data_IF_957537791279
#
_entry.id   IF_957537791279
#
_cell.length_a   1.000
_cell.length_b   1.000
_cell.length_c   1.000
_cell.angle_alpha   90.00
_cell.angle_beta   90.00
_cell.angle_gamma   90.00
#
_symmetry.space_group_name_H-M   'P 1'
#
loop_
_entity.id
_entity.type
_entity.pdbx_description
1 polymer ?
2 polymer ?
3 non-polymer ?
4 non-polymer ?
5 water ?
#
# COMPACT_ATOMS: atom_id res chain seq x y z
N UNK A 12 -9.00 -26.80 0.74
CA UNK A 12 -10.21 -26.20 1.28
C UNK A 12 -10.20 -24.69 1.03
N UNK A 13 -9.09 -24.03 1.39
CA UNK A 13 -8.98 -22.58 1.23
C UNK A 13 -9.01 -22.19 -0.25
N UNK A 14 -8.28 -22.91 -1.10
CA UNK A 14 -8.36 -22.67 -2.54
C UNK A 14 -9.78 -22.90 -3.05
N UNK A 15 -10.41 -23.99 -2.60
CA UNK A 15 -11.77 -24.32 -3.03
C UNK A 15 -12.78 -23.27 -2.56
N UNK A 16 -12.59 -22.72 -1.36
CA UNK A 16 -13.48 -21.71 -0.81
C UNK A 16 -13.14 -20.31 -1.30
N UNK A 17 -12.18 -20.15 -2.21
CA UNK A 17 -11.83 -18.83 -2.70
C UNK A 17 -11.05 -17.98 -1.73
N UNK A 18 -10.20 -18.60 -0.90
CA UNK A 18 -9.38 -17.89 0.06
C UNK A 18 -7.93 -17.96 -0.43
N UNK A 19 -7.41 -16.84 -0.92
CA UNK A 19 -6.07 -16.80 -1.49
C UNK A 19 -5.40 -15.50 -1.10
N UNK A 20 -4.06 -15.53 -1.06
CA UNK A 20 -3.28 -14.33 -0.75
C UNK A 20 -3.05 -13.60 -2.06
N UNK A 21 -3.28 -12.29 -2.04
CA UNK A 21 -3.14 -11.50 -3.24
C UNK A 21 -2.55 -10.15 -2.90
N UNK A 22 -1.70 -9.62 -3.77
CA UNK A 22 -1.17 -8.27 -3.57
C UNK A 22 -2.30 -7.26 -3.59
N UNK A 23 -2.09 -6.16 -2.91
CA UNK A 23 -3.15 -5.14 -2.85
C UNK A 23 -2.92 -4.05 -3.90
N UNK A 24 -2.65 -4.48 -5.14
CA UNK A 24 -2.41 -3.61 -6.28
C UNK A 24 -3.71 -3.46 -7.04
N UNK A 25 -3.88 -2.34 -7.75
CA UNK A 25 -5.07 -2.09 -8.55
C UNK A 25 -4.62 -2.16 -10.01
N UNK A 26 -4.93 -3.29 -10.65
CA UNK A 26 -4.56 -3.59 -12.04
C UNK A 26 -5.72 -4.37 -12.61
N UNK A 27 -6.85 -3.71 -12.82
CA UNK A 27 -8.12 -4.45 -13.01
C UNK A 27 -8.16 -5.27 -14.28
N UNK A 28 -8.96 -6.35 -14.22
CA UNK A 28 -9.14 -7.33 -15.29
C UNK A 28 -10.62 -7.67 -15.36
N UNK A 29 -11.00 -8.39 -16.42
CA UNK A 29 -12.41 -8.65 -16.72
C UNK A 29 -12.64 -10.15 -16.76
N UNK A 30 -13.58 -10.63 -15.93
CA UNK A 30 -14.00 -12.01 -16.01
C UNK A 30 -15.15 -12.24 -17.00
N UNK A 31 -15.33 -13.50 -17.37
CA UNK A 31 -16.39 -13.92 -18.29
C UNK A 31 -17.78 -13.72 -17.73
N UNK A 32 -17.89 -13.45 -16.42
CA UNK A 32 -19.15 -13.05 -15.81
C UNK A 32 -19.43 -11.56 -15.97
N UNK A 33 -18.58 -10.85 -16.73
CA UNK A 33 -18.72 -9.41 -16.97
C UNK A 33 -18.41 -8.60 -15.72
N UNK A 34 -17.76 -9.21 -14.73
CA UNK A 34 -17.37 -8.50 -13.50
C UNK A 34 -15.92 -8.07 -13.62
N UNK A 35 -15.64 -6.85 -13.18
CA UNK A 35 -14.28 -6.36 -13.06
C UNK A 35 -13.69 -6.87 -11.75
N UNK A 36 -12.48 -7.44 -11.82
CA UNK A 36 -11.71 -7.83 -10.64
C UNK A 36 -10.55 -6.87 -10.52
N UNK A 37 -10.18 -6.54 -9.27
CA UNK A 37 -9.27 -5.43 -9.07
C UNK A 37 -7.84 -5.80 -9.45
N UNK A 38 -7.53 -7.07 -9.57
CA UNK A 38 -6.26 -7.49 -10.16
C UNK A 38 -6.37 -8.94 -10.56
N UNK A 39 -5.39 -9.40 -11.35
CA UNK A 39 -5.40 -10.76 -11.88
C UNK A 39 -5.45 -11.81 -10.78
N UNK A 40 -4.69 -11.59 -9.69
CA UNK A 40 -4.66 -12.56 -8.59
C UNK A 40 -6.06 -12.85 -8.05
N UNK A 41 -6.85 -11.80 -7.80
CA UNK A 41 -8.22 -11.99 -7.31
C UNK A 41 -9.07 -12.78 -8.28
N UNK A 42 -8.97 -12.47 -9.57
CA UNK A 42 -9.72 -13.26 -10.56
C UNK A 42 -9.22 -14.70 -10.60
N UNK A 43 -7.90 -14.90 -10.61
CA UNK A 43 -7.33 -16.25 -10.55
C UNK A 43 -7.87 -17.03 -9.37
N UNK A 44 -8.09 -16.36 -8.24
CA UNK A 44 -8.55 -17.03 -7.03
C UNK A 44 -9.99 -17.49 -7.18
N UNK A 45 -10.86 -16.64 -7.73
CA UNK A 45 -12.26 -17.02 -7.96
C UNK A 45 -12.38 -18.10 -9.04
N UNK A 46 -11.62 -17.95 -10.13
CA UNK A 46 -11.59 -18.97 -11.17
C UNK A 46 -11.34 -20.35 -10.58
N UNK A 47 -10.41 -20.47 -9.63
CA UNK A 47 -10.04 -21.79 -9.12
C UNK A 47 -10.93 -22.26 -7.96
N UNK A 48 -11.80 -21.40 -7.45
CA UNK A 48 -12.70 -21.74 -6.37
C UNK A 48 -13.83 -22.64 -6.88
N UNK A 49 -14.57 -23.19 -5.92
CA UNK A 49 -15.75 -23.99 -6.26
C UNK A 49 -16.78 -23.14 -7.01
N UNK A 50 -17.08 -21.96 -6.49
CA UNK A 50 -18.11 -21.13 -7.11
C UNK A 50 -17.68 -20.62 -8.48
N UNK A 51 -16.38 -20.37 -8.68
CA UNK A 51 -15.93 -19.93 -9.99
C UNK A 51 -15.99 -21.06 -11.01
N UNK A 52 -15.38 -22.20 -10.69
CA UNK A 52 -15.50 -23.37 -11.53
C UNK A 52 -16.98 -23.74 -11.75
N UNK A 53 -17.81 -23.56 -10.73
CA UNK A 53 -19.26 -23.72 -10.89
C UNK A 53 -19.77 -22.95 -12.09
N UNK A 54 -19.31 -21.74 -12.29
CA UNK A 54 -19.83 -20.90 -13.35
C UNK A 54 -18.92 -20.83 -14.59
N UNK A 55 -17.95 -21.75 -14.71
CA UNK A 55 -16.96 -21.71 -15.78
C UNK A 55 -16.35 -20.32 -15.93
N UNK A 56 -16.02 -19.70 -14.81
CA UNK A 56 -15.40 -18.38 -14.82
C UNK A 56 -14.01 -18.44 -15.42
N UNK A 57 -13.75 -17.46 -16.28
CA UNK A 57 -12.42 -17.33 -16.89
C UNK A 57 -12.11 -15.85 -17.10
N UNK A 58 -10.86 -15.53 -17.40
CA UNK A 58 -10.46 -14.17 -17.70
C UNK A 58 -10.74 -13.87 -19.17
N UNK A 59 -11.42 -12.77 -19.45
CA UNK A 59 -11.74 -12.42 -20.84
C UNK A 59 -10.82 -11.33 -21.38
N UNK A 60 -10.42 -10.39 -20.53
CA UNK A 60 -9.62 -9.25 -20.98
C UNK A 60 -8.71 -8.80 -19.84
N UNK A 61 -7.64 -8.11 -20.22
CA UNK A 61 -6.62 -7.65 -19.29
C UNK A 61 -6.83 -6.20 -18.85
N UNK A 62 -8.08 -5.74 -18.89
CA UNK A 62 -8.42 -4.41 -18.39
C UNK A 62 -9.78 -4.54 -17.71
N UNK A 63 -10.21 -3.48 -17.05
CA UNK A 63 -11.55 -3.47 -16.47
C UNK A 63 -12.56 -3.78 -17.56
N UNK A 64 -13.63 -4.49 -17.21
CA UNK A 64 -14.69 -4.64 -18.19
C UNK A 64 -15.17 -3.24 -18.56
N UNK A 65 -15.26 -2.96 -19.86
CA UNK A 65 -15.77 -1.70 -20.38
C UNK A 65 -14.88 -0.50 -20.13
N UNK A 66 -13.58 -0.68 -19.90
CA UNK A 66 -12.72 0.48 -19.69
C UNK A 66 -11.35 0.30 -20.33
N UNK B 9 14.56 22.85 6.21
CA UNK B 9 13.58 23.68 6.88
C UNK B 9 12.55 22.82 7.61
N UNK B 10 11.99 21.85 6.89
CA UNK B 10 11.09 20.87 7.47
C UNK B 10 11.88 19.66 7.95
N UNK B 11 11.22 18.78 8.69
CA UNK B 11 11.80 17.49 9.04
C UNK B 11 10.77 16.40 8.87
N UNK B 12 11.27 15.17 8.74
CA UNK B 12 10.43 14.03 8.42
C UNK B 12 9.35 13.82 9.48
N UNK B 13 8.32 13.08 9.09
CA UNK B 13 7.33 12.57 10.02
C UNK B 13 6.45 13.59 10.70
N UNK B 14 6.53 14.86 10.32
CA UNK B 14 5.84 15.94 11.04
C UNK B 14 4.85 16.62 10.09
N UNK B 15 3.59 16.23 10.10
CA UNK B 15 2.62 16.86 9.20
C UNK B 15 2.31 18.29 9.62
N UNK B 16 2.29 19.20 8.64
CA UNK B 16 1.90 20.57 8.92
C UNK B 16 0.39 20.75 8.91
N UNK B 17 -0.34 19.69 8.61
CA UNK B 17 -1.78 19.61 8.79
C UNK B 17 -2.04 18.45 9.74
N UNK B 18 -2.57 18.75 10.91
CA UNK B 18 -2.79 17.76 11.95
C UNK B 18 -3.68 16.64 11.42
N UNK B 19 -3.25 15.38 11.47
CA UNK B 19 -4.11 14.29 11.01
C UNK B 19 -5.43 14.23 11.78
N UNK B 20 -6.40 13.57 11.13
CA UNK B 20 -7.74 13.40 11.67
C UNK B 20 -7.78 12.36 12.79
N UNK B 21 -7.05 11.25 12.60
CA UNK B 21 -6.88 10.19 13.60
C UNK B 21 -8.21 9.51 13.91
N UNK B 22 -8.68 8.80 12.89
CA UNK B 22 -9.93 8.05 12.93
C UNK B 22 -9.88 6.91 13.95
N UNK B 23 -11.04 6.52 14.54
CA UNK B 23 -11.09 5.44 15.53
C UNK B 23 -10.65 4.09 14.95
N UNK B 26 -8.75 1.93 0.77
CA UNK B 26 -8.97 1.74 2.19
C UNK B 26 -10.44 1.47 2.45
N UNK B 27 -10.68 0.32 3.13
CA UNK B 27 -12.02 -0.08 3.58
C UNK B 27 -12.22 0.42 4.99
N UNK B 28 -13.39 0.99 5.27
CA UNK B 28 -13.58 1.62 6.58
C UNK B 28 -12.70 2.86 6.75
N UNK B 29 -12.37 3.17 7.99
CA UNK B 29 -11.53 4.35 8.22
C UNK B 29 -12.29 5.63 7.92
N UNK B 30 -11.57 6.64 7.44
CA UNK B 30 -12.25 7.85 6.99
C UNK B 30 -11.45 8.55 5.92
N UNK B 31 -12.05 9.61 5.37
CA UNK B 31 -11.31 10.51 4.51
C UNK B 31 -10.35 11.33 5.37
N UNK B 32 -9.09 11.40 4.95
CA UNK B 32 -8.11 12.15 5.70
C UNK B 32 -8.33 13.64 5.54
N UNK B 33 -7.90 14.41 6.55
CA UNK B 33 -7.78 15.85 6.40
C UNK B 33 -6.81 16.11 5.25
N UNK B 34 -7.18 16.92 4.25
CA UNK B 34 -6.29 17.11 3.08
C UNK B 34 -4.88 17.50 3.49
N UNK B 35 -3.93 16.66 3.11
CA UNK B 35 -2.50 16.89 3.24
C UNK B 35 -2.00 16.69 4.67
N UNK B 36 -2.72 15.93 5.48
CA UNK B 36 -2.19 15.53 6.79
C UNK B 36 -1.28 14.32 6.70
N UNK B 37 -1.12 13.73 5.52
CA UNK B 37 -0.16 12.64 5.29
C UNK B 37 0.73 13.06 4.14
N UNK B 38 1.61 14.05 4.37
CA UNK B 38 2.36 14.67 3.26
C UNK B 38 3.40 13.78 2.64
N UNK B 39 3.66 12.58 3.17
CA UNK B 39 4.57 11.65 2.53
C UNK B 39 3.85 10.65 1.64
N UNK B 40 2.52 10.70 1.63
CA UNK B 40 1.75 9.77 0.79
C UNK B 40 1.97 10.11 -0.67
N UNK B 41 2.35 9.11 -1.47
CA UNK B 41 2.53 9.24 -2.91
C UNK B 41 1.45 8.44 -3.62
N UNK B 42 1.05 8.91 -4.79
CA UNK B 42 0.23 8.13 -5.73
C UNK B 42 1.10 7.74 -6.93
N UNK B 43 1.20 6.44 -7.17
CA UNK B 43 2.08 5.91 -8.20
C UNK B 43 1.22 5.64 -9.43
N UNK B 44 1.58 6.23 -10.55
CA UNK B 44 0.80 6.06 -11.77
C UNK B 44 1.70 5.69 -12.94
N UNK B 45 1.12 4.99 -13.90
CA UNK B 45 1.82 4.70 -15.14
C UNK B 45 1.95 5.96 -15.96
N UNK B 46 2.81 5.89 -17.00
CA UNK B 46 2.90 7.00 -17.95
C UNK B 46 1.52 7.47 -18.37
N UNK B 47 0.62 6.51 -18.66
CA UNK B 47 -0.77 6.83 -18.97
C UNK B 47 -1.45 7.61 -17.86
N UNK B 48 -0.87 7.67 -16.66
CA UNK B 48 -1.32 8.58 -15.63
C UNK B 48 -2.58 8.19 -14.90
N UNK B 49 -2.60 7.01 -14.27
CA UNK B 49 -3.75 6.60 -13.49
C UNK B 49 -3.28 5.79 -12.30
N UNK B 50 -3.95 5.98 -11.17
CA UNK B 50 -3.43 5.50 -9.89
C UNK B 50 -3.52 3.98 -9.81
N UNK B 51 -2.39 3.33 -9.51
CA UNK B 51 -2.45 1.90 -9.24
C UNK B 51 -1.75 1.48 -7.95
N UNK B 52 -0.94 2.33 -7.36
CA UNK B 52 -0.26 1.95 -6.13
C UNK B 52 0.01 3.20 -5.32
N UNK B 53 0.13 3.03 -4.00
CA UNK B 53 0.68 4.05 -3.14
C UNK B 53 2.19 3.97 -3.08
N UNK B 54 2.75 4.86 -2.27
CA UNK B 54 4.19 4.96 -2.07
C UNK B 54 4.45 5.91 -0.92
N UNK B 55 5.67 5.88 -0.40
CA UNK B 55 6.07 6.73 0.71
C UNK B 55 7.34 7.50 0.35
N UNK B 56 7.26 8.81 0.42
CA UNK B 56 8.44 9.64 0.20
C UNK B 56 9.41 9.48 1.37
N UNK B 57 10.66 9.13 1.06
CA UNK B 57 11.71 8.93 2.06
C UNK B 57 12.63 10.14 2.19
N UNK B 58 12.74 10.97 1.17
CA UNK B 58 13.71 12.04 1.04
C UNK B 58 13.38 12.76 -0.28
N UNK B 59 13.80 14.03 -0.50
CA UNK B 59 13.37 14.77 -1.71
C UNK B 59 13.38 14.03 -3.06
N UNK B 60 14.25 13.03 -3.22
CA UNK B 60 14.39 12.34 -4.50
C UNK B 60 13.91 10.89 -4.49
N UNK B 61 13.65 10.29 -3.33
CA UNK B 61 13.44 8.85 -3.22
C UNK B 61 12.09 8.49 -2.62
N UNK B 62 11.54 7.38 -3.12
CA UNK B 62 10.23 6.84 -2.76
C UNK B 62 10.38 5.38 -2.39
N UNK B 63 9.57 4.94 -1.43
CA UNK B 63 9.49 3.54 -1.03
C UNK B 63 8.13 3.00 -1.44
N UNK B 64 8.13 1.82 -2.06
CA UNK B 64 6.90 1.22 -2.54
C UNK B 64 7.06 -0.29 -2.47
N UNK B 65 6.02 -1.01 -2.90
CA UNK B 65 6.04 -2.47 -2.91
C UNK B 65 6.51 -2.98 -4.26
N UNK B 66 7.26 -4.09 -4.25
CA UNK B 66 7.89 -4.60 -5.46
C UNK B 66 6.87 -4.98 -6.53
N UNK B 67 5.77 -5.62 -6.13
CA UNK B 67 4.77 -6.04 -7.10
C UNK B 67 4.11 -4.86 -7.80
N UNK B 68 4.28 -3.64 -7.30
CA UNK B 68 3.84 -2.47 -8.05
C UNK B 68 4.69 -2.26 -9.29
N UNK B 69 5.86 -2.90 -9.37
CA UNK B 69 6.81 -2.68 -10.45
C UNK B 69 6.94 -3.88 -11.38
N UNK B 70 6.24 -4.98 -11.12
CA UNK B 70 6.51 -6.21 -11.84
C UNK B 70 5.84 -6.27 -13.21
N UNK B 71 5.43 -5.12 -13.76
CA UNK B 71 4.89 -5.06 -15.11
C UNK B 71 5.85 -4.45 -16.11
N UNK B 72 6.72 -3.52 -15.68
CA UNK B 72 7.67 -2.89 -16.60
C UNK B 72 8.91 -2.50 -15.81
N UNK B 73 10.10 -2.92 -16.24
CA UNK B 73 11.34 -2.60 -15.52
C UNK B 73 11.90 -1.22 -15.79
N UNK B 74 11.14 -0.33 -16.43
CA UNK B 74 11.60 0.93 -16.99
C UNK B 74 11.05 2.11 -16.20
N UNK B 75 11.92 3.00 -15.70
CA UNK B 75 11.42 4.13 -14.91
C UNK B 75 10.50 5.05 -15.68
N UNK B 76 10.74 5.22 -16.98
CA UNK B 76 9.89 6.05 -17.83
C UNK B 76 8.43 5.61 -17.78
N UNK B 77 8.13 4.42 -17.27
CA UNK B 77 6.77 3.93 -17.20
C UNK B 77 6.06 4.31 -15.91
N UNK B 78 6.67 5.16 -15.07
CA UNK B 78 6.18 5.46 -13.73
C UNK B 78 6.18 6.96 -13.47
N UNK B 79 5.14 7.41 -12.79
CA UNK B 79 4.91 8.81 -12.48
C UNK B 79 4.46 8.90 -11.03
N UNK B 80 5.21 9.56 -10.18
CA UNK B 80 4.86 9.68 -8.77
C UNK B 80 4.19 11.02 -8.52
N UNK B 81 3.01 10.97 -7.92
CA UNK B 81 2.21 12.16 -7.63
C UNK B 81 2.28 12.48 -6.16
N UNK B 82 2.86 13.65 -5.85
CA UNK B 82 3.11 14.10 -4.49
C UNK B 82 2.18 15.25 -4.13
N UNK B 83 1.79 15.31 -2.85
CA UNK B 83 0.98 16.40 -2.36
C UNK B 83 -0.48 16.35 -2.74
N UNK B 84 -1.00 15.18 -3.10
CA UNK B 84 -2.36 15.06 -3.59
C UNK B 84 -3.34 14.71 -2.47
N UNK B 85 -4.60 15.10 -2.68
CA UNK B 85 -5.69 14.60 -1.85
C UNK B 85 -6.77 13.91 -2.67
N UNK B 86 -7.25 14.56 -3.73
CA UNK B 86 -8.17 13.92 -4.67
C UNK B 86 -7.39 13.03 -5.63
N UNK B 87 -8.02 11.93 -6.05
CA UNK B 87 -7.33 10.97 -6.90
C UNK B 87 -7.27 11.41 -8.37
N UNK B 88 -8.39 11.82 -8.94
CA UNK B 88 -8.45 12.11 -10.38
C UNK B 88 -8.26 13.61 -10.67
N UNK B 89 -9.02 14.50 -10.02
CA UNK B 89 -8.87 15.95 -10.22
C UNK B 89 -7.75 16.50 -9.32
N UNK B 90 -6.50 16.27 -9.74
CA UNK B 90 -5.37 16.66 -8.90
C UNK B 90 -5.43 18.14 -8.57
N UNK B 91 -4.92 18.49 -7.39
CA UNK B 91 -4.93 19.86 -6.92
C UNK B 91 -3.87 20.68 -7.67
N UNK B 92 -3.98 22.01 -7.65
CA UNK B 92 -3.06 22.82 -8.48
C UNK B 92 -1.63 22.82 -7.97
N UNK B 93 -1.43 22.65 -6.66
CA UNK B 93 -0.11 22.61 -6.06
C UNK B 93 0.58 21.27 -6.27
N UNK B 94 -0.17 20.23 -6.60
CA UNK B 94 0.36 18.88 -6.68
C UNK B 94 1.55 18.79 -7.62
N UNK B 95 2.52 17.95 -7.25
CA UNK B 95 3.71 17.72 -8.03
C UNK B 95 3.56 16.44 -8.83
N UNK B 96 4.21 16.41 -10.00
CA UNK B 96 4.15 15.27 -10.92
C UNK B 96 5.58 15.03 -11.39
N UNK B 97 6.28 14.09 -10.76
CA UNK B 97 7.69 13.86 -11.04
C UNK B 97 7.84 12.45 -11.61
N UNK B 98 8.71 12.31 -12.60
CA UNK B 98 8.89 11.05 -13.32
C UNK B 98 10.05 10.26 -12.73
N UNK B 99 9.88 8.94 -12.68
CA UNK B 99 10.89 8.07 -12.07
C UNK B 99 12.09 7.97 -13.00
N UNK B 100 13.29 7.95 -12.41
CA UNK B 100 14.53 7.85 -13.15
C UNK B 100 15.23 6.51 -12.97
N UNK B 101 15.08 5.88 -11.81
CA UNK B 101 15.66 4.57 -11.54
C UNK B 101 14.70 3.80 -10.65
N UNK B 102 14.76 2.48 -10.76
CA UNK B 102 14.05 1.58 -9.85
C UNK B 102 15.07 0.63 -9.23
N UNK B 103 14.86 0.29 -7.96
CA UNK B 103 15.80 -0.53 -7.21
C UNK B 103 15.01 -1.60 -6.46
N UNK B 104 15.12 -2.83 -6.92
CA UNK B 104 14.41 -3.94 -6.30
C UNK B 104 15.23 -4.49 -5.15
N UNK B 105 14.56 -4.80 -4.04
CA UNK B 105 15.21 -5.44 -2.92
C UNK B 105 15.83 -6.77 -3.37
N UNK B 106 17.12 -7.01 -3.09
CA UNK B 106 17.82 -8.14 -3.71
C UNK B 106 17.36 -9.54 -3.27
N UNK B 107 16.75 -9.69 -2.10
CA UNK B 107 16.35 -11.01 -1.63
C UNK B 107 14.89 -11.33 -1.98
N UNK B 108 14.38 -10.70 -3.04
CA UNK B 108 13.00 -10.89 -3.55
C UNK B 108 11.94 -10.60 -2.48
N UNK B 109 12.12 -9.50 -1.77
CA UNK B 109 11.10 -9.05 -0.82
C UNK B 109 10.24 -7.97 -1.47
N UNK B 110 9.03 -7.78 -0.95
CA UNK B 110 8.06 -6.91 -1.61
C UNK B 110 8.28 -5.42 -1.35
N UNK B 111 9.48 -4.91 -1.59
CA UNK B 111 9.80 -3.51 -1.33
C UNK B 111 10.80 -3.01 -2.37
N UNK B 112 10.73 -1.72 -2.69
CA UNK B 112 11.56 -1.19 -3.77
C UNK B 112 11.69 0.32 -3.62
N UNK B 113 12.69 0.88 -4.30
CA UNK B 113 13.03 2.30 -4.22
C UNK B 113 12.93 2.96 -5.59
N UNK B 114 12.42 4.19 -5.61
CA UNK B 114 12.28 4.96 -6.86
C UNK B 114 13.07 6.25 -6.77
N UNK B 115 13.91 6.49 -7.79
CA UNK B 115 14.65 7.75 -7.94
C UNK B 115 13.80 8.74 -8.71
N UNK B 116 13.70 9.96 -8.19
CA UNK B 116 12.92 11.01 -8.82
C UNK B 116 13.82 11.83 -9.73
N UNK B 117 13.39 12.03 -10.99
CA UNK B 117 14.21 12.78 -11.94
C UNK B 117 14.50 14.20 -11.43
N UNK B 118 13.47 14.90 -10.96
CA UNK B 118 13.66 16.19 -10.31
C UNK B 118 13.29 16.07 -8.85
N UNK B 119 14.24 16.26 -7.92
CA UNK B 119 13.90 16.19 -6.49
C UNK B 119 12.68 17.03 -6.18
N UNK B 120 11.65 16.42 -5.60
CA UNK B 120 10.47 17.20 -5.24
C UNK B 120 10.81 18.25 -4.21
N UNK B 121 10.17 19.41 -4.32
CA UNK B 121 10.41 20.49 -3.37
C UNK B 121 9.56 20.26 -2.13
N UNK B 122 10.21 20.28 -0.97
CA UNK B 122 9.50 20.09 0.29
C UNK B 122 8.60 21.31 0.56
N UNK B 123 7.43 21.04 1.11
CA UNK B 123 6.44 22.09 1.36
C UNK B 123 5.56 21.69 2.54
N UNK B 124 4.64 22.59 2.91
CA UNK B 124 3.68 22.29 3.96
C UNK B 124 2.82 21.08 3.63
N UNK B 125 2.79 20.69 2.35
CA UNK B 125 2.00 19.59 1.86
C UNK B 125 2.82 18.45 1.28
N UNK B 126 4.15 18.59 1.19
CA UNK B 126 5.01 17.52 0.70
C UNK B 126 6.21 17.37 1.62
N UNK B 127 6.13 16.42 2.54
CA UNK B 127 7.15 16.17 3.57
C UNK B 127 7.42 14.66 3.62
N UNK B 128 8.67 14.21 3.75
CA UNK B 128 8.93 12.76 3.83
C UNK B 128 8.68 12.21 5.22
N UNK B 129 8.60 10.88 5.28
CA UNK B 129 8.44 10.16 6.54
C UNK B 129 9.80 9.80 7.15
N UNK B 130 9.80 9.57 8.46
CA UNK B 130 11.00 9.08 9.13
C UNK B 130 11.06 7.56 9.03
N UNK B 131 12.29 7.05 9.05
CA UNK B 131 12.62 5.63 8.95
C UNK B 131 12.89 5.06 10.33
N UNK B 132 12.47 3.82 10.60
CA UNK B 132 12.67 3.24 11.93
C UNK B 132 14.14 2.94 12.19
N UNK B 133 14.47 2.48 13.41
CA UNK B 133 15.83 2.01 13.61
C UNK B 133 15.92 0.53 13.28
N UNK B 134 17.07 0.07 12.77
CA UNK B 134 17.15 -1.30 12.22
C UNK B 134 16.66 -2.37 13.18
N UNK B 135 15.88 -3.29 12.63
CA UNK B 135 15.29 -4.46 13.30
C UNK B 135 14.37 -4.11 14.47
N UNK B 136 14.01 -2.83 14.63
CA UNK B 136 12.94 -2.47 15.55
C UNK B 136 11.70 -3.30 15.26
N UNK B 137 11.04 -3.76 16.32
CA UNK B 137 9.82 -4.56 16.17
C UNK B 137 8.67 -3.74 16.75
N UNK B 138 7.72 -3.31 15.92
CA UNK B 138 6.55 -2.62 16.48
C UNK B 138 5.87 -3.53 17.49
N UNK B 139 5.54 -2.97 18.65
CA UNK B 139 5.00 -3.77 19.74
C UNK B 139 3.56 -4.19 19.45
N UNK B 140 3.19 -5.36 19.98
CA UNK B 140 1.82 -5.85 19.83
C UNK B 140 0.82 -4.82 20.33
N UNK B 141 -0.28 -4.65 19.57
CA UNK B 141 -1.41 -3.75 19.87
C UNK B 141 -1.07 -2.27 19.70
N UNK B 142 0.10 -1.93 19.17
CA UNK B 142 0.41 -0.54 18.85
C UNK B 142 -0.54 -0.05 17.77
N UNK B 143 -1.17 1.09 18.03
CA UNK B 143 -2.08 1.70 17.06
C UNK B 143 -1.28 2.50 16.04
N UNK B 144 -1.42 2.16 14.77
CA UNK B 144 -0.70 2.80 13.68
C UNK B 144 -1.74 3.29 12.67
N UNK B 145 -1.29 3.96 11.63
CA UNK B 145 -2.17 4.44 10.57
C UNK B 145 -1.72 3.90 9.23
N UNK B 146 -2.69 3.53 8.41
CA UNK B 146 -2.46 3.16 7.02
C UNK B 146 -3.24 4.17 6.17
N UNK B 147 -2.69 4.53 5.01
CA UNK B 147 -3.33 5.54 4.17
C UNK B 147 -3.30 5.11 2.71
N UNK B 148 -4.23 5.64 1.92
CA UNK B 148 -4.17 5.43 0.49
C UNK B 148 -5.49 5.69 -0.20
N UNK B 149 -5.46 5.48 -1.54
CA UNK B 149 -6.59 5.71 -2.44
C UNK B 149 -7.23 4.41 -2.91
N UNK B 150 -6.90 3.29 -2.30
CA UNK B 150 -7.31 2.02 -2.82
C UNK B 150 -8.79 1.73 -2.64
N UNK B 151 -9.18 0.57 -3.13
CA UNK B 151 -10.56 0.10 -3.07
C UNK B 151 -11.19 0.36 -1.71
N UNK B 152 -12.48 0.65 -1.74
CA UNK B 152 -13.27 1.01 -0.59
C UNK B 152 -14.31 -0.03 -0.17
N UNK B 153 -14.60 -1.01 -1.03
CA UNK B 153 -15.66 -2.00 -0.80
C UNK B 153 -16.92 -1.24 -0.43
N UNK B 154 -17.65 -1.63 0.61
CA UNK B 154 -18.90 -0.93 0.78
C UNK B 154 -18.85 0.46 1.39
N UNK B 155 -17.67 1.05 1.57
CA UNK B 155 -17.59 2.21 2.47
C UNK B 155 -17.50 3.52 1.68
N UNK B 156 -17.31 4.62 2.39
CA UNK B 156 -17.34 5.95 1.80
C UNK B 156 -15.93 6.44 1.49
N UNK B 157 -15.85 7.46 0.63
CA UNK B 157 -14.59 8.14 0.38
C UNK B 157 -13.81 7.68 -0.84
N UNK B 158 -14.34 6.77 -1.64
CA UNK B 158 -13.71 6.38 -2.89
C UNK B 158 -13.40 7.63 -3.70
N UNK B 159 -12.16 7.74 -4.18
CA UNK B 159 -11.73 8.90 -4.93
C UNK B 159 -10.98 9.95 -4.16
N UNK B 160 -10.87 9.81 -2.83
CA UNK B 160 -10.14 10.72 -1.95
C UNK B 160 -9.17 9.92 -1.09
N UNK B 161 -8.13 10.58 -0.60
CA UNK B 161 -7.18 9.92 0.31
C UNK B 161 -7.89 9.52 1.60
N UNK B 162 -7.80 8.24 1.95
CA UNK B 162 -8.39 7.72 3.18
C UNK B 162 -7.29 7.34 4.17
N UNK B 163 -7.67 7.25 5.44
CA UNK B 163 -6.78 6.75 6.47
C UNK B 163 -7.54 5.73 7.30
N UNK B 164 -6.79 4.86 7.97
CA UNK B 164 -7.40 3.96 8.92
C UNK B 164 -6.40 3.74 10.04
N UNK B 165 -6.88 3.82 11.28
CA UNK B 165 -6.08 3.57 12.47
C UNK B 165 -6.30 2.12 12.88
N UNK B 166 -5.21 1.36 13.02
CA UNK B 166 -5.32 -0.09 13.18
C UNK B 166 -4.27 -0.59 14.16
N UNK B 167 -4.59 -1.56 15.02
CA UNK B 167 -3.57 -2.11 15.92
C UNK B 167 -2.69 -3.13 15.20
N UNK B 168 -1.40 -3.10 15.52
CA UNK B 168 -0.50 -4.15 15.07
C UNK B 168 -0.82 -5.43 15.82
N UNK B 169 -0.77 -6.55 15.12
CA UNK B 169 -0.90 -7.86 15.72
C UNK B 169 0.46 -8.53 15.58
N UNK B 170 1.06 -8.94 16.69
CA UNK B 170 2.40 -9.54 16.60
C UNK B 170 2.38 -10.82 15.74
N UNK B 171 3.43 -11.01 14.93
CA UNK B 171 3.46 -12.13 13.99
C UNK B 171 3.07 -13.44 14.65
N UNK B 172 3.47 -13.61 15.91
CA UNK B 172 3.18 -14.84 16.64
C UNK B 172 1.68 -15.15 16.64
N UNK B 173 0.86 -14.13 16.96
CA UNK B 173 -0.58 -14.33 16.94
C UNK B 173 -1.09 -14.40 15.50
N UNK B 174 -0.58 -13.50 14.65
CA UNK B 174 -1.05 -13.41 13.26
C UNK B 174 -0.84 -14.71 12.50
N UNK B 175 0.17 -15.48 12.87
CA UNK B 175 0.47 -16.73 12.20
C UNK B 175 -0.33 -17.90 12.76
N UNK B 176 -1.17 -17.68 13.76
CA UNK B 176 -1.95 -18.80 14.27
C UNK B 176 -2.90 -19.27 13.19
N UNK B 177 -3.36 -20.52 13.28
CA UNK B 177 -4.11 -21.11 12.17
C UNK B 177 -5.38 -20.32 11.84
N UNK B 178 -6.11 -19.90 12.87
CA UNK B 178 -7.37 -19.20 12.66
C UNK B 178 -7.20 -17.83 12.04
N UNK B 179 -5.96 -17.33 11.96
CA UNK B 179 -5.70 -16.04 11.36
C UNK B 179 -5.04 -16.28 10.02
N UNK B 180 -3.73 -16.18 9.90
CA UNK B 180 -3.08 -16.26 8.62
C UNK B 180 -2.19 -17.48 8.48
N UNK B 181 -2.15 -18.35 9.49
CA UNK B 181 -1.71 -19.72 9.33
C UNK B 181 -0.31 -19.83 8.72
N UNK B 182 0.66 -19.25 9.40
CA UNK B 182 2.04 -19.51 9.04
C UNK B 182 2.57 -18.76 7.83
N UNK B 183 1.79 -17.86 7.24
CA UNK B 183 2.21 -17.24 5.98
C UNK B 183 3.10 -16.03 6.18
N UNK B 184 3.21 -15.50 7.39
CA UNK B 184 3.66 -14.12 7.57
C UNK B 184 5.17 -14.00 7.71
N UNK B 185 5.80 -14.73 8.60
CA UNK B 185 7.26 -14.63 8.72
C UNK B 185 7.85 -13.25 9.05
N UNK B 186 9.17 -13.26 9.25
CA UNK B 186 9.87 -12.30 10.10
C UNK B 186 9.95 -10.90 9.48
N UNK B 187 10.09 -10.83 8.16
CA UNK B 187 10.28 -9.59 7.43
C UNK B 187 8.96 -8.90 7.09
N UNK B 188 7.87 -9.31 7.75
CA UNK B 188 6.56 -8.69 7.57
C UNK B 188 5.91 -8.48 8.93
N UNK B 189 4.88 -7.62 8.96
CA UNK B 189 4.08 -7.41 10.15
C UNK B 189 2.60 -7.45 9.76
N UNK B 190 1.73 -7.64 10.76
CA UNK B 190 0.29 -7.70 10.55
C UNK B 190 -0.38 -6.49 11.20
N UNK B 191 -1.57 -6.18 10.75
CA UNK B 191 -2.32 -5.09 11.38
C UNK B 191 -3.78 -5.16 10.93
N UNK B 192 -4.70 -4.87 11.83
CA UNK B 192 -6.11 -4.99 11.50
C UNK B 192 -6.91 -5.30 12.74
N UNK B 193 -8.24 -5.20 12.60
CA UNK B 193 -9.15 -5.51 13.70
C UNK B 193 -9.66 -6.93 13.57
N UNK B 194 -9.69 -7.66 14.69
CA UNK B 194 -10.09 -9.06 14.67
C UNK B 194 -11.47 -9.24 14.05
N UNK B 195 -12.38 -8.31 14.28
CA UNK B 195 -13.71 -8.39 13.71
C UNK B 195 -13.76 -7.99 12.25
N UNK B 196 -12.64 -7.55 11.67
CA UNK B 196 -12.65 -7.07 10.30
C UNK B 196 -13.21 -5.65 10.23
N UNK B 197 -13.55 -5.25 9.01
CA UNK B 197 -14.28 -4.03 8.59
C UNK B 197 -13.36 -2.86 8.27
N UNK B 198 -12.09 -2.90 8.66
CA UNK B 198 -11.16 -1.80 8.45
C UNK B 198 -9.84 -2.37 7.97
N UNK B 199 -9.37 -1.93 6.81
CA UNK B 199 -8.22 -2.60 6.22
C UNK B 199 -7.79 -1.79 5.02
N UNK B 200 -6.53 -1.95 4.64
CA UNK B 200 -6.14 -1.50 3.34
C UNK B 200 -6.65 -2.53 2.30
N UNK B 201 -6.52 -2.17 1.04
CA UNK B 201 -7.15 -2.95 -0.03
C UNK B 201 -6.52 -2.59 -1.38
N UNK B 202 -7.12 -3.05 -2.49
CA UNK B 202 -6.42 -3.00 -3.77
C UNK B 202 -6.25 -1.56 -4.22
N UNK B 203 -5.04 -1.18 -4.63
CA UNK B 203 -4.74 0.22 -4.87
C UNK B 203 -4.03 0.92 -3.72
N UNK B 204 -4.02 0.32 -2.51
CA UNK B 204 -3.21 0.83 -1.41
C UNK B 204 -1.80 0.26 -1.35
N UNK B 205 -1.50 -0.81 -2.10
CA UNK B 205 -0.17 -1.41 -2.13
C UNK B 205 0.93 -0.39 -2.25
N UNK B 206 2.02 -0.61 -1.52
CA UNK B 206 3.18 0.25 -1.60
C UNK B 206 3.07 1.52 -0.78
N UNK B 207 1.90 1.80 -0.20
CA UNK B 207 1.72 2.93 0.67
C UNK B 207 2.23 2.66 2.08
N UNK B 208 2.17 3.69 2.91
CA UNK B 208 2.79 3.63 4.22
C UNK B 208 1.86 3.04 5.28
N UNK B 209 2.49 2.42 6.27
CA UNK B 209 1.88 2.16 7.58
C UNK B 209 2.80 2.87 8.56
N UNK B 210 2.29 3.89 9.25
CA UNK B 210 3.16 4.70 10.12
C UNK B 210 2.66 4.61 11.56
N UNK B 211 3.60 4.66 12.50
CA UNK B 211 3.28 4.63 13.92
C UNK B 211 3.91 5.84 14.57
N UNK B 212 3.10 6.55 15.34
CA UNK B 212 3.54 7.76 16.02
C UNK B 212 4.48 7.40 17.16
N UNK B 213 5.55 8.16 17.29
CA UNK B 213 6.57 7.90 18.31
C UNK B 213 6.95 9.24 18.91
N UNK B 214 6.25 9.64 19.97
CA UNK B 214 6.63 10.81 20.79
C UNK B 214 6.36 12.10 20.03
N UNK B 215 7.09 12.27 18.92
CA UNK B 215 7.27 13.51 18.18
C UNK B 215 6.67 13.50 16.79
N UNK B 216 6.65 12.34 16.15
CA UNK B 216 6.60 12.24 14.71
C UNK B 216 6.09 10.86 14.37
N UNK B 217 5.75 10.68 13.10
CA UNK B 217 5.35 9.38 12.57
C UNK B 217 6.57 8.68 12.00
N UNK B 218 6.63 7.38 12.21
CA UNK B 218 7.71 6.53 11.70
C UNK B 218 7.11 5.53 10.73
N UNK B 219 7.70 5.45 9.53
CA UNK B 219 7.32 4.43 8.57
C UNK B 219 7.69 3.05 9.08
N UNK B 220 6.71 2.24 9.43
CA UNK B 220 7.00 0.91 9.95
C UNK B 220 6.58 -0.22 9.00
N UNK B 221 5.67 0.04 8.07
CA UNK B 221 5.22 -0.99 7.16
C UNK B 221 4.95 -0.45 5.77
N UNK B 222 5.04 -1.34 4.78
CA UNK B 222 4.65 -1.06 3.39
C UNK B 222 3.47 -1.96 3.06
N UNK B 223 2.35 -1.36 2.65
CA UNK B 223 1.19 -2.16 2.33
C UNK B 223 1.52 -3.21 1.26
N UNK B 224 1.16 -4.48 1.54
CA UNK B 224 1.65 -5.57 0.69
C UNK B 224 0.56 -6.55 0.24
N UNK B 225 0.02 -7.38 1.13
CA UNK B 225 -0.98 -8.36 0.69
C UNK B 225 -1.92 -8.71 1.82
N UNK B 226 -2.91 -9.55 1.49
CA UNK B 226 -3.86 -10.06 2.45
C UNK B 226 -4.76 -11.08 1.79
N UNK B 227 -5.57 -11.74 2.62
CA UNK B 227 -6.64 -12.62 2.15
C UNK B 227 -7.88 -11.76 1.99
N UNK B 228 -8.21 -11.34 0.76
CA UNK B 228 -9.28 -10.38 0.59
C UNK B 228 -8.92 -9.05 1.25
N UNK B 229 -9.96 -8.36 1.70
CA UNK B 229 -9.77 -7.10 2.45
C UNK B 229 -10.83 -6.97 3.53
N UNK B 230 -10.43 -6.64 4.76
CA UNK B 230 -11.33 -6.32 5.87
C UNK B 230 -12.15 -7.52 6.33
N UNK B 231 -11.73 -8.74 6.02
CA UNK B 231 -12.47 -9.90 6.53
C UNK B 231 -12.16 -10.14 8.01
N UNK B 232 -13.12 -10.70 8.75
CA UNK B 232 -12.83 -11.09 10.13
C UNK B 232 -11.70 -12.12 10.15
N UNK B 233 -10.82 -11.97 11.14
CA UNK B 233 -9.73 -12.92 11.41
C UNK B 233 -8.69 -12.95 10.31
N UNK B 234 -8.61 -11.91 9.51
CA UNK B 234 -7.70 -11.87 8.37
C UNK B 234 -7.11 -10.47 8.31
N UNK B 235 -6.12 -10.18 9.14
CA UNK B 235 -5.47 -8.87 9.10
C UNK B 235 -4.59 -8.70 7.87
N UNK B 236 -4.35 -7.43 7.51
CA UNK B 236 -3.49 -7.15 6.40
C UNK B 236 -2.03 -7.40 6.74
N UNK B 237 -1.22 -7.67 5.72
CA UNK B 237 0.20 -7.97 5.88
C UNK B 237 1.01 -6.87 5.21
N UNK B 238 2.05 -6.42 5.90
CA UNK B 238 2.85 -5.26 5.49
C UNK B 238 4.30 -5.67 5.54
N UNK B 239 5.13 -5.13 4.64
CA UNK B 239 6.57 -5.37 4.75
C UNK B 239 7.08 -4.65 5.98
N UNK B 240 7.97 -5.30 6.74
CA UNK B 240 8.52 -4.70 7.96
C UNK B 240 9.66 -3.78 7.55
N UNK B 241 9.40 -2.48 7.55
CA UNK B 241 10.39 -1.52 7.04
C UNK B 241 11.69 -1.57 7.85
N UNK B 242 11.62 -1.89 9.14
CA UNK B 242 12.84 -1.83 9.95
C UNK B 242 13.84 -2.90 9.55
N UNK B 243 13.38 -3.99 8.97
CA UNK B 243 14.29 -5.03 8.56
C UNK B 243 15.01 -4.69 7.26
N UNK B 244 14.80 -3.49 6.71
CA UNK B 244 15.38 -3.10 5.44
C UNK B 244 16.08 -1.75 5.42
N UNK B 245 16.05 -0.96 6.49
CA UNK B 245 16.61 0.40 6.42
C UNK B 245 18.08 0.37 6.01
N UNK B 246 18.83 -0.63 6.49
CA UNK B 246 20.24 -0.71 6.09
C UNK B 246 20.38 -0.90 4.58
N UNK B 247 19.36 -1.39 3.90
CA UNK B 247 19.43 -1.46 2.45
C UNK B 247 18.95 -0.18 1.78
N UNK B 248 17.89 0.45 2.32
CA UNK B 248 17.38 1.70 1.75
C UNK B 248 18.46 2.76 1.72
N UNK B 249 19.10 3.03 2.86
CA UNK B 249 20.07 4.12 2.90
C UNK B 249 21.16 3.91 1.85
N UNK B 250 21.69 2.70 1.75
CA UNK B 250 22.76 2.43 0.80
C UNK B 250 22.38 2.79 -0.62
N UNK B 251 21.16 2.45 -1.04
CA UNK B 251 20.74 2.83 -2.40
C UNK B 251 20.67 4.35 -2.52
N UNK B 252 20.20 5.04 -1.47
CA UNK B 252 20.32 6.50 -1.50
C UNK B 252 21.76 6.94 -1.30
N UNK B 253 22.43 6.33 -0.33
CA UNK B 253 23.82 6.67 -0.01
C UNK B 253 24.71 6.46 -1.21
N UNK B 254 24.69 5.25 -1.77
CA UNK B 254 25.55 4.90 -2.90
C UNK B 254 24.88 5.23 -4.22
N UNK B 255 24.01 6.24 -4.23
CA UNK B 255 23.42 6.79 -5.45
C UNK B 255 22.77 8.15 -5.20
X LIG C 1 -8.07 2.45 -6.63
X LIG C 1 -7.22 3.57 -6.70
X LIG C 1 -9.23 2.71 -7.68
X LIG C 1 -10.39 1.94 -7.48
X LIG C 1 -9.51 4.15 -7.51
X LIG C 1 -10.19 4.30 -6.34
X LIG D 1 3.30 -7.79 13.42
X LIG E 1 -0.93 13.84 0.26
X LIG F 1 -11.16 3.95 -4.28
#
# INVERSE_FOLDING_TARGET
SGLEVLFQGPRSDAERGVCACPRIYMPVCGSNLKTYNNDCLLRCEINSDLGRANNLRKIADQACDNLTDNVNDFIPQEY
SGLVPRGSSFDCGKPQVEPKKCPGRVVGGCVAHPHSWPWQVSLRTRFGMHFCGGTLISPEWVLTAAHCLEKSPRPSSYKVILGAHQEVNLEPHVQEIEVSRLFLEPTRKDIALLKLSSPAVITDKVIPACLPSPNYVVADRTECFITGWGETQGTFGAGLLKEAQLPVIENKVCNRYEFLNGRVQSTELCAGHLAGGTDSCQGDSGGPLVCFEKDKYILQGVTSWGLGCARPNKPGVYVRVSRFVTWIEGVMRNN
GOL C1 O1 C2 O2 C3 O3
NA NA
NA NA
NA NA
#
